data_IF_748650392741
#
_entry.id   IF_748650392741
#
_cell.length_a   1.000
_cell.length_b   1.000
_cell.length_c   1.000
_cell.angle_alpha   90.00
_cell.angle_beta   90.00
_cell.angle_gamma   90.00
#
_symmetry.space_group_name_H-M   'P 1'
#
loop_
_entity.id
_entity.type
_entity.pdbx_description
1 polymer ?
#
# COMPACT_ATOMS: atom_id res chain seq x y z
N UNK A 1 -12.46 4.38 -4.01
CA UNK A 1 -10.56 4.72 -4.17
C UNK A 1 -9.82 3.83 -3.74
N UNK A 2 -10.60 2.71 -3.92
CA UNK A 2 -9.92 0.93 -3.83
C UNK A 2 -9.38 0.79 -5.43
N UNK A 3 -9.66 1.45 -6.25
CA UNK A 3 -9.82 0.72 -7.34
C UNK A 3 -8.02 1.19 -8.30
N UNK A 4 -7.47 1.79 -7.76
CA UNK A 4 -6.41 2.98 -7.94
C UNK A 4 -5.27 2.24 -7.52
N UNK A 5 -5.29 1.41 -6.48
CA UNK A 5 -4.17 0.63 -6.03
C UNK A 5 -4.30 -0.66 -6.11
N UNK A 6 -3.30 -1.55 -6.39
CA UNK A 6 -3.37 -2.97 -6.27
C UNK A 6 -2.17 -3.55 -5.48
N UNK A 7 -2.76 -4.10 -4.49
CA UNK A 7 -1.95 -4.98 -3.46
C UNK A 7 -0.98 -6.16 -3.80
N UNK A 8 0.24 -6.15 -3.50
CA UNK A 8 1.39 -7.17 -4.19
C UNK A 8 2.03 -7.82 -2.87
N UNK A 9 2.38 -7.03 -1.52
CA UNK A 9 3.11 -7.15 -0.68
C UNK A 9 2.14 -7.01 0.92
N UNK A 10 2.53 -7.81 1.87
CA UNK A 10 2.23 -6.77 3.18
C UNK A 10 3.83 -6.75 3.86
N UNK A 11 3.92 -5.88 4.04
CA UNK A 11 5.04 -4.87 4.26
C UNK A 11 5.51 -5.13 6.24
N UNK A 12 4.17 -5.33 6.76
CA UNK A 12 4.24 -5.73 8.14
C UNK A 12 2.98 -5.05 8.98
N UNK A 13 2.59 -5.42 10.11
CA UNK A 13 1.81 -5.46 11.04
C UNK A 13 1.95 -4.61 12.25
N UNK A 14 1.82 -3.39 12.13
CA UNK A 14 1.99 -2.54 13.43
C UNK A 14 0.93 -1.93 14.13
N UNK A 15 0.93 -1.37 15.78
CA UNK A 15 0.09 -1.08 16.66
C UNK A 15 -1.35 -0.10 16.08
N UNK A 16 -0.87 0.60 14.69
CA UNK A 16 -2.19 1.26 13.95
C UNK A 16 -2.51 0.64 12.86
N UNK A 17 -2.25 -0.43 12.55
CA UNK A 17 -3.17 -1.27 11.31
C UNK A 17 -1.70 -1.90 10.57
N UNK A 18 -2.18 -2.48 8.96
CA UNK A 18 -1.44 -3.31 8.23
C UNK A 18 -0.60 -2.13 6.95
N UNK A 19 0.80 -2.17 7.01
CA UNK A 19 1.71 -1.68 5.97
C UNK A 19 1.37 -2.83 4.84
N UNK A 20 1.23 -2.33 3.76
CA UNK A 20 0.90 -2.77 2.40
C UNK A 20 1.66 -2.60 1.41
N UNK A 21 2.80 -3.17 0.75
CA UNK A 21 3.02 -2.84 -0.43
C UNK A 21 2.00 -2.69 -1.51
N UNK A 22 1.47 -1.75 -2.62
CA UNK A 22 0.36 -1.79 -3.39
C UNK A 22 1.32 -0.77 -4.63
N UNK A 23 0.85 -1.59 -5.85
CA UNK A 23 1.17 -0.99 -7.24
C UNK A 23 0.09 0.23 -7.60
N UNK A 24 0.63 1.78 -7.95
CA UNK A 24 -0.22 2.35 -8.26
C UNK A 24 -0.42 2.05 -10.04
N UNK A 25 -1.80 1.22 -10.13
CA UNK A 25 -2.65 1.21 -11.62
C UNK A 25 -2.12 2.47 -12.65
N UNK A 26 -2.19 3.41 -12.14
CA UNK A 26 -1.79 4.86 -13.16
C UNK A 26 -0.13 4.95 -13.59
N UNK A 27 0.51 5.07 -12.38
CA UNK A 27 2.23 5.10 -12.32
C UNK A 27 2.94 4.07 -12.44
N UNK A 28 2.65 3.09 -12.44
CA UNK A 28 2.70 1.52 -12.39
C UNK A 28 3.74 1.53 -11.16
N UNK A 29 4.41 2.48 -10.02
CA UNK A 29 4.77 2.81 -9.01
C UNK A 29 4.78 1.76 -8.63
N UNK A 30 5.66 1.35 -7.37
CA UNK A 30 5.39 0.99 -6.24
C UNK A 30 5.59 1.86 -4.99
N UNK A 31 4.09 1.65 -4.70
CA UNK A 31 4.19 2.66 -2.94
C UNK A 31 3.84 1.50 -1.75
N UNK A 32 3.85 2.01 -0.19
CA UNK A 32 3.79 1.41 0.44
C UNK A 32 2.75 2.01 1.25
N UNK A 33 1.67 1.32 1.64
CA UNK A 33 0.25 2.30 2.17
C UNK A 33 0.38 1.53 3.06
N UNK A 34 -0.40 2.29 4.61
CA UNK A 34 -0.61 1.91 5.70
C UNK A 34 -2.26 1.98 5.70
N UNK A 35 -2.70 0.29 6.11
CA UNK A 35 -4.57 0.58 6.45
C UNK A 35 -4.10 0.87 7.64
N UNK A 36 -5.26 1.76 8.59
CA UNK A 36 -5.60 1.95 9.32
C UNK A 36 -7.37 1.26 9.45
N UNK A 37 -7.50 1.19 10.34
CA UNK A 37 -8.92 0.77 10.90
C UNK A 37 -9.69 1.54 11.50
N UNK A 38 -11.13 1.27 11.21
CA UNK A 38 -11.83 2.44 12.06
C UNK A 38 -11.79 1.64 13.16
N UNK A 39 -12.13 2.57 14.54
CA UNK A 39 -11.77 1.53 15.66
C UNK A 39 -13.53 1.66 15.70
N UNK A 40 -14.06 1.20 16.62
CA UNK A 40 -15.58 1.47 17.40
C UNK A 40 -15.81 2.41 17.93
N UNK A 41 -16.73 2.93 17.86
CA UNK A 41 -17.62 4.56 18.53
C UNK A 41 -17.06 5.17 19.24
N UNK A 42 -16.74 4.40 20.81
CA UNK A 42 -16.30 4.77 21.85
C UNK A 42 -14.51 5.22 21.88
N UNK A 43 -13.80 5.00 21.32
CA UNK A 43 -12.05 5.15 21.17
C UNK A 43 -12.15 6.29 20.82
N UNK A 44 -12.35 7.51 21.64
CA UNK A 44 -12.00 8.82 21.40
C UNK A 44 -11.04 9.26 20.66
N UNK A 45 -9.96 8.40 21.42
CA UNK A 45 -8.62 8.65 20.93
C UNK A 45 -8.55 8.51 19.29
N UNK A 46 -8.73 7.85 18.79
CA UNK A 46 -8.66 7.46 17.41
C UNK A 46 -9.40 8.51 16.56
N UNK A 47 -10.27 8.59 17.11
CA UNK A 47 -11.16 9.64 16.16
C UNK A 47 -10.63 11.03 16.10
N UNK A 48 -9.65 11.49 17.35
CA UNK A 48 -9.08 12.61 17.67
C UNK A 48 -7.98 12.76 16.63
N UNK A 49 -6.97 11.67 16.82
CA UNK A 49 -5.84 11.54 15.54
C UNK A 49 -6.33 11.19 14.31
N UNK A 50 -7.68 11.14 13.69
CA UNK A 50 -7.72 10.93 12.32
C UNK A 50 -8.35 12.38 11.52
N UNK A 51 -8.84 13.30 12.98
CA UNK A 51 -9.61 14.70 12.39
C UNK A 51 -8.32 15.39 11.84
N UNK A 52 -6.97 15.22 12.07
CA UNK A 52 -6.07 16.35 11.23
C UNK A 52 -6.09 15.56 9.78
N UNK A 53 -5.89 13.90 9.71
CA UNK A 53 -6.00 13.64 8.51
C UNK A 53 -6.63 13.96 7.55
N UNK A 54 -8.00 14.10 7.61
CA UNK A 54 -8.72 14.15 6.32
C UNK A 54 -9.36 15.61 7.27
N UNK A 55 -9.47 16.56 6.52
CA UNK A 55 -10.18 17.81 7.48
C UNK A 55 -11.27 18.14 6.65
N UNK A 56 -12.04 16.75 5.62
CA UNK A 56 -13.46 17.01 5.22
C UNK A 56 -14.63 15.80 5.74
N UNK A 57 -13.92 15.46 6.56
CA UNK A 57 -14.62 14.21 7.48
C UNK A 57 -15.37 14.57 9.14
N UNK A 58 -16.67 15.31 8.82
CA UNK A 58 -17.25 15.27 9.88
C UNK A 58 -17.52 13.64 9.93
N UNK A 59 -18.05 13.43 11.59
CA UNK A 59 -17.81 11.92 11.28
C UNK A 59 -19.67 11.36 11.29
N UNK A 60 -19.93 11.27 10.02
CA UNK A 60 -21.21 10.55 9.46
C UNK A 60 -21.15 9.06 9.56
N UNK A 61 -21.78 8.75 10.11
CA UNK A 61 -21.91 6.75 9.95
C UNK A 61 -21.56 6.33 9.11
N UNK A 62 -20.76 5.63 8.84
CA UNK A 62 -19.96 4.81 7.57
C UNK A 62 -19.69 3.46 8.60
N UNK A 63 -20.74 2.34 8.03
CA UNK A 63 -20.49 1.08 8.27
C UNK A 63 -19.32 0.21 8.11
N UNK A 64 -18.53 -0.79 8.64
CA UNK A 64 -17.52 -1.79 8.52
C UNK A 64 -16.43 -1.82 7.82
N UNK A 65 -15.41 -1.63 8.43
CA UNK A 65 -13.90 -2.54 7.41
C UNK A 65 -13.20 -1.84 6.56
N UNK A 66 -13.88 -0.51 6.15
CA UNK A 66 -12.88 0.17 5.37
C UNK A 66 -11.93 1.02 6.04
N UNK A 67 -10.57 1.32 5.37
CA UNK A 67 -9.78 1.70 5.53
C UNK A 67 -9.61 2.97 5.52
N UNK A 68 -9.41 3.70 6.58
CA UNK A 68 -9.78 5.17 6.89
C UNK A 68 -8.40 6.26 5.53
N UNK A 69 -7.17 5.60 5.68
CA UNK A 69 -5.98 6.07 5.07
C UNK A 69 -5.01 5.36 4.00
N UNK A 70 -5.05 6.28 3.14
CA UNK A 70 -4.13 5.37 2.11
C UNK A 70 -3.26 6.62 1.96
N UNK A 71 -2.31 6.61 2.52
CA UNK A 71 -1.10 7.66 2.86
C UNK A 71 0.07 6.60 2.38
N UNK A 72 1.09 7.64 1.32
CA UNK A 72 2.31 7.23 0.81
C UNK A 72 2.87 7.58 1.88
N UNK A 73 3.68 6.76 2.71
CA UNK A 73 4.74 6.86 3.39
C UNK A 73 5.89 6.69 2.97
N UNK A 74 6.99 7.62 3.89
CA UNK A 74 8.06 8.08 3.44
C UNK A 74 9.43 7.32 4.46
N UNK A 75 8.83 6.65 5.39
CA UNK A 75 9.70 5.76 6.18
C UNK A 75 9.68 4.27 5.37
N UNK A 76 8.67 3.92 4.70
CA UNK A 76 8.69 2.61 4.17
C UNK A 76 9.32 2.62 2.93
N UNK A 77 9.80 3.82 2.77
CA UNK A 77 10.36 4.07 0.97
C UNK A 77 11.79 2.61 1.04
N UNK A 78 12.60 2.56 1.91
CA UNK A 78 13.32 1.50 1.74
C UNK A 78 13.23 0.17 1.55
N UNK A 79 12.09 -0.54 2.18
CA UNK A 79 11.16 -1.24 1.76
C UNK A 79 10.44 -1.69 0.49
N UNK A 80 10.08 -0.36 0.35
CA UNK A 80 9.54 -0.26 -1.19
C UNK A 80 10.63 -0.37 -2.36
N UNK A 81 11.34 0.12 -2.01
CA UNK A 81 12.93 -0.07 -3.27
C UNK A 81 13.25 -1.27 -2.68
N UNK A 82 13.54 -1.70 -1.85
CA UNK A 82 14.41 -3.36 -1.67
C UNK A 82 13.20 -3.84 -2.56
N UNK A 83 11.98 -4.14 -2.33
CA UNK A 83 10.45 -4.94 -3.18
C UNK A 83 10.82 -4.46 -4.82
N UNK A 84 11.03 -3.17 -5.07
CA UNK A 84 11.30 -2.86 -6.25
C UNK A 84 12.46 -3.28 -7.36
N UNK A 85 14.03 -3.16 -6.40
CA UNK A 85 14.18 -4.04 -7.13
C UNK A 85 14.85 -5.72 -7.44
N UNK A 86 14.23 -6.23 -6.34
CA UNK A 86 14.03 -7.68 -6.50
C UNK A 86 13.21 -7.65 -7.90
N UNK A 87 12.01 -7.19 -7.73
CA UNK A 87 10.92 -7.07 -8.53
C UNK A 87 11.71 -7.05 -10.01
N UNK A 88 13.01 -5.50 -10.28
CA UNK A 88 13.15 -5.63 -11.22
C UNK A 88 14.04 -6.59 -11.40
N UNK A 89 15.05 -7.50 -10.97
CA UNK A 89 15.94 -8.10 -11.25
C UNK A 89 14.94 -9.58 -11.51
N UNK A 90 14.04 -9.66 -10.75
CA UNK A 90 13.28 -10.90 -11.39
C UNK A 90 12.94 -10.89 -13.12
N UNK A 91 12.28 -9.38 -13.31
CA UNK A 91 11.85 -9.37 -14.52
C UNK A 91 13.17 -9.57 -15.57
N UNK A 92 14.22 -8.95 -15.20
CA UNK A 92 15.28 -9.22 -15.93
C UNK A 92 15.82 -9.91 -16.36
N UNK A 93 15.57 -11.42 -15.34
CA UNK A 93 15.91 -12.57 -15.41
C UNK A 93 14.59 -13.56 -16.41
N UNK A 94 13.91 -13.27 -16.41
CA UNK A 94 12.37 -13.54 -16.94
C UNK A 94 13.06 -12.98 -18.40
N UNK A 95 13.06 -11.96 -18.73
CA UNK A 95 13.32 -11.41 -20.05
C UNK A 95 15.05 -11.81 -20.57
N UNK A 96 15.76 -11.90 -20.06
CA UNK A 96 17.08 -12.78 -19.95
C UNK A 96 16.73 -14.67 -20.65
N UNK A 97 15.64 -14.52 -19.95
CA UNK A 97 15.69 -16.02 -20.34
C UNK A 97 14.66 -16.63 -21.60
N UNK A 98 13.87 -15.31 -21.87
CA UNK A 98 13.23 -15.83 -22.99
C UNK A 98 13.95 -15.17 -24.34
N UNK A 99 14.82 -14.35 -24.20
CA UNK A 99 15.22 -14.17 -25.28
C UNK A 99 16.46 -15.57 -25.38
N UNK A 100 17.21 -15.80 -24.53
CA UNK A 100 17.47 -17.37 -24.70
C UNK A 100 16.73 -18.49 -25.37
N UNK A 101 15.36 -18.56 -24.97
CA UNK A 101 14.73 -19.87 -25.69
C UNK A 101 14.23 -19.07 -27.40
N UNK A 102 14.79 -17.54 -27.41
CA UNK A 102 14.23 -16.53 -28.75
C UNK A 102 15.30 -17.15 -29.91
N UNK A 103 16.85 -17.09 -29.62
CA UNK A 103 18.22 -17.35 -30.28
C UNK A 103 17.60 -18.90 -30.18
N UNK A 104 17.29 -20.04 -29.36
CA UNK A 104 17.56 -21.34 -29.24
C UNK A 104 16.06 -22.09 -30.50
N UNK A 105 15.75 -21.07 -31.23
CA UNK A 105 14.81 -21.37 -31.76
C UNK A 105 15.11 -20.80 -33.48
#
# INVERSE_FOLDING_TARGET
MEERYEPLKDLGVGNFGVARLVRDKKTKELVAVKYIERGKKDDDHACKFFKWLDTSICCTHGAATTPIVIAKFKQLKHAVEVSNEELNQAHALIDATLERERVAK
#
